data_IF_136649380240
#
_entry.id   IF_136649380240
#
_cell.length_a   1.000
_cell.length_b   1.000
_cell.length_c   1.000
_cell.angle_alpha   90.00
_cell.angle_beta   90.00
_cell.angle_gamma   90.00
#
_symmetry.space_group_name_H-M   'P 1'
#
loop_
_entity.id
_entity.type
_entity.pdbx_description
1 polymer ?
#
# COMPACT_ATOMS: atom_id res chain seq x y z
N UNK A 1 -86.15 -22.18 9.62
CA UNK A 1 -85.54 -21.30 9.04
C UNK A 1 -84.20 -21.86 8.73
N UNK A 2 -83.57 -23.07 8.84
CA UNK A 2 -82.28 -23.78 8.37
C UNK A 2 -81.77 -23.07 7.32
N UNK A 3 -82.66 -23.28 5.77
CA UNK A 3 -82.42 -22.85 4.43
C UNK A 3 -81.38 -21.68 4.52
N UNK A 4 -81.98 -20.90 4.76
CA UNK A 4 -81.25 -19.36 4.77
C UNK A 4 -80.19 -19.51 5.17
N UNK A 5 -79.57 -19.90 6.28
CA UNK A 5 -78.47 -20.16 7.06
C UNK A 5 -77.31 -20.90 6.09
N UNK A 6 -77.77 -22.05 5.26
CA UNK A 6 -76.94 -22.39 4.27
C UNK A 6 -76.52 -21.68 2.80
N UNK A 7 -77.24 -20.90 2.39
CA UNK A 7 -77.26 -19.98 1.15
C UNK A 7 -75.85 -18.71 1.73
N UNK A 8 -76.32 -18.23 3.02
CA UNK A 8 -75.15 -17.43 3.75
C UNK A 8 -74.03 -17.88 3.77
N UNK A 9 -73.82 -19.50 4.08
CA UNK A 9 -72.92 -19.53 4.44
C UNK A 9 -71.90 -19.60 2.70
N UNK A 10 -72.61 -20.44 1.99
CA UNK A 10 -72.03 -20.64 0.08
C UNK A 10 -71.51 -19.28 0.30
N UNK A 11 -72.11 -18.20 0.74
CA UNK A 11 -71.78 -16.89 -0.04
C UNK A 11 -70.44 -16.30 0.56
N UNK A 12 -70.04 -16.51 1.71
CA UNK A 12 -69.11 -16.07 2.39
C UNK A 12 -68.31 -17.43 2.12
N UNK A 13 -68.20 -17.98 2.22
CA UNK A 13 -67.17 -19.13 1.30
C UNK A 13 -66.82 -18.62 -0.14
N UNK A 14 -67.64 -17.99 -0.60
CA UNK A 14 -67.06 -17.74 -1.91
C UNK A 14 -66.44 -16.13 -2.36
N UNK A 15 -66.82 -15.68 -1.27
CA UNK A 15 -66.45 -14.73 -0.87
C UNK A 15 -64.66 -14.43 -0.67
N UNK A 16 -64.61 -15.72 0.45
CA UNK A 16 -63.45 -15.97 1.21
C UNK A 16 -62.30 -16.33 0.03
N UNK A 17 -63.02 -17.78 -1.20
CA UNK A 17 -62.30 -18.23 -2.16
C UNK A 17 -61.81 -16.83 -2.98
N UNK A 18 -62.72 -15.79 -3.55
CA UNK A 18 -62.11 -14.89 -4.11
C UNK A 18 -61.39 -14.18 -3.92
N UNK A 19 -61.57 -14.45 -2.22
CA UNK A 19 -60.50 -13.40 -1.47
C UNK A 19 -58.89 -13.41 -1.69
N UNK A 20 -58.88 -15.38 -1.09
CA UNK A 20 -57.80 -16.23 -1.61
C UNK A 20 -57.44 -16.16 -2.89
N UNK A 21 -58.21 -16.12 -4.28
CA UNK A 21 -57.50 -16.68 -5.26
C UNK A 21 -56.80 -15.10 -5.66
N UNK A 22 -57.59 -13.61 -4.87
CA UNK A 22 -56.70 -12.40 -5.30
C UNK A 22 -55.28 -12.47 -4.78
N UNK A 23 -55.39 -12.86 -3.17
CA UNK A 23 -54.05 -13.25 -2.46
C UNK A 23 -52.89 -13.65 -3.08
N UNK A 24 -53.70 -15.09 -3.90
CA UNK A 24 -52.66 -15.98 -4.54
C UNK A 24 -51.96 -15.45 -5.63
N UNK A 25 -53.13 -14.41 -6.63
CA UNK A 25 -52.45 -14.06 -7.95
C UNK A 25 -51.21 -12.73 -7.68
N UNK A 26 -51.29 -11.63 -6.73
CA UNK A 26 -50.92 -11.05 -6.03
C UNK A 26 -49.70 -11.31 -5.66
N UNK A 27 -49.55 -12.47 -4.77
CA UNK A 27 -48.07 -13.26 -4.23
C UNK A 27 -47.25 -13.76 -5.32
N UNK A 28 -48.43 -14.14 -6.70
CA UNK A 28 -47.51 -14.73 -7.85
C UNK A 28 -46.70 -13.73 -8.63
N UNK A 29 -47.90 -12.57 -9.06
CA UNK A 29 -47.16 -11.65 -10.00
C UNK A 29 -45.96 -10.74 -9.20
N UNK A 30 -45.95 -10.74 -7.25
CA UNK A 30 -44.64 -10.39 -6.92
C UNK A 30 -43.63 -11.50 -6.79
N UNK A 31 -43.98 -12.49 -7.00
CA UNK A 31 -42.87 -13.61 -7.20
C UNK A 31 -41.85 -13.53 -8.50
N UNK A 32 -43.04 -13.06 -9.82
CA UNK A 32 -42.62 -12.84 -10.97
C UNK A 32 -41.35 -11.54 -10.82
N UNK A 33 -41.90 -10.45 -10.46
CA UNK A 33 -42.13 -9.02 -10.62
C UNK A 33 -40.04 -9.21 -9.61
N UNK A 34 -40.15 -9.64 -8.23
CA UNK A 34 -38.61 -10.45 -7.96
C UNK A 34 -37.43 -10.75 -8.32
N UNK A 35 -38.19 -12.14 -9.45
CA UNK A 35 -37.42 -13.00 -10.59
C UNK A 35 -36.70 -11.97 -11.32
N UNK A 36 -37.65 -11.10 -12.12
CA UNK A 36 -37.26 -10.45 -12.71
C UNK A 36 -35.68 -8.76 -12.65
N UNK A 37 -36.15 -8.34 -11.03
CA UNK A 37 -35.35 -7.63 -10.40
C UNK A 37 -34.14 -8.47 -10.44
N UNK A 38 -34.08 -9.75 -9.73
CA UNK A 38 -33.14 -10.55 -9.37
C UNK A 38 -31.93 -10.72 -10.63
N UNK A 39 -32.82 -11.13 -12.03
CA UNK A 39 -32.32 -11.15 -13.15
C UNK A 39 -31.34 -9.92 -13.46
N UNK A 40 -32.19 -8.85 -13.52
CA UNK A 40 -31.65 -7.79 -13.81
C UNK A 40 -30.57 -7.83 -12.95
N UNK A 41 -30.51 -7.70 -11.78
CA UNK A 41 -29.36 -7.27 -10.98
C UNK A 41 -28.08 -8.35 -10.99
N UNK A 42 -28.64 -9.41 -11.43
CA UNK A 42 -27.32 -10.14 -11.81
C UNK A 42 -26.59 -9.69 -12.90
N UNK A 43 -27.26 -9.42 -13.93
CA UNK A 43 -26.61 -9.16 -15.62
C UNK A 43 -25.89 -7.72 -15.44
N UNK A 44 -26.20 -6.95 -14.29
CA UNK A 44 -25.55 -5.48 -13.75
C UNK A 44 -24.44 -5.82 -12.80
N UNK A 45 -24.34 -6.74 -12.67
CA UNK A 45 -23.21 -7.59 -11.64
C UNK A 45 -22.16 -7.64 -12.41
N UNK A 46 -22.77 -8.93 -13.58
CA UNK A 46 -21.90 -9.50 -14.60
C UNK A 46 -21.41 -8.43 -15.20
N UNK A 47 -21.44 -7.43 -15.71
CA UNK A 47 -21.26 -6.03 -16.00
C UNK A 47 -20.41 -5.06 -15.67
N UNK A 48 -20.40 -5.04 -14.51
CA UNK A 48 -19.69 -3.90 -14.00
C UNK A 48 -18.31 -5.04 -13.42
N UNK A 49 -18.30 -7.19 -13.60
CA UNK A 49 -17.41 -7.63 -13.23
C UNK A 49 -16.07 -7.37 -14.79
N UNK A 50 -17.05 -6.92 -15.77
CA UNK A 50 -16.73 -7.32 -16.80
C UNK A 50 -15.64 -6.11 -17.38
N UNK A 51 -16.37 -5.24 -16.51
CA UNK A 51 -15.69 -3.68 -16.41
C UNK A 51 -14.64 -3.60 -15.64
N UNK A 52 -14.76 -4.25 -14.59
CA UNK A 52 -13.52 -4.24 -13.60
C UNK A 52 -12.34 -4.89 -14.14
N UNK A 53 -12.53 -6.18 -15.04
CA UNK A 53 -11.77 -6.99 -15.60
C UNK A 53 -11.09 -6.24 -16.71
N UNK A 54 -11.63 -5.55 -17.51
CA UNK A 54 -11.14 -4.99 -18.58
C UNK A 54 -10.22 -3.32 -17.84
N UNK A 55 -10.60 -3.10 -17.18
CA UNK A 55 -10.03 -1.85 -16.53
C UNK A 55 -8.52 -2.43 -15.95
N UNK A 56 -8.37 -3.68 -15.14
CA UNK A 56 -7.76 -3.96 -14.42
C UNK A 56 -6.42 -4.35 -15.11
N UNK A 57 -6.71 -5.09 -16.62
CA UNK A 57 -6.22 -5.49 -17.77
C UNK A 57 -5.45 -4.17 -18.53
N UNK A 58 -5.73 -3.11 -18.49
CA UNK A 58 -5.56 -1.83 -19.20
C UNK A 58 -4.55 -1.64 -17.97
N UNK A 59 -5.03 -1.28 -16.34
CA UNK A 59 -3.56 -0.44 -15.48
C UNK A 59 -2.81 -1.41 -15.44
N UNK A 60 -2.84 -3.11 -15.64
CA UNK A 60 -1.61 -4.04 -16.17
C UNK A 60 -0.77 -3.46 -17.09
N UNK A 61 -1.16 -3.63 -18.41
CA UNK A 61 -1.09 -3.02 -19.12
C UNK A 61 -0.02 -1.63 -19.52
N UNK A 62 -0.50 -0.80 -18.58
CA UNK A 62 0.06 0.62 -18.82
C UNK A 62 1.61 0.69 -17.51
N UNK A 63 1.02 -0.32 -16.54
CA UNK A 63 2.14 -0.48 -15.30
C UNK A 63 3.32 -0.79 -16.07
N UNK A 64 3.32 -2.15 -17.18
CA UNK A 64 4.25 -2.64 -17.76
C UNK A 64 4.90 -1.18 -18.75
N UNK A 65 4.34 -0.88 -19.34
CA UNK A 65 4.89 0.30 -19.99
C UNK A 65 5.71 1.40 -19.06
N UNK A 66 4.83 1.84 -18.21
CA UNK A 66 5.40 2.80 -17.43
C UNK A 66 7.22 2.05 -16.73
N UNK A 67 6.79 0.74 -16.36
CA UNK A 67 8.53 0.27 -16.21
C UNK A 67 9.15 0.25 -17.43
N UNK A 68 8.91 0.15 -18.36
CA UNK A 68 10.04 -0.07 -19.58
C UNK A 68 10.58 1.15 -20.08
N UNK A 69 9.27 2.61 -20.19
CA UNK A 69 9.98 3.21 -19.82
C UNK A 69 10.97 4.22 -18.85
N UNK A 70 10.52 3.53 -17.98
CA UNK A 70 11.51 3.27 -16.76
C UNK A 70 13.24 3.17 -16.81
N UNK A 71 13.01 2.05 -17.38
CA UNK A 71 13.94 1.49 -17.60
C UNK A 71 15.24 2.23 -18.84
N UNK A 72 14.51 2.54 -19.89
CA UNK A 72 15.19 3.48 -21.15
C UNK A 72 15.83 5.01 -20.56
N UNK A 73 14.87 5.39 -20.04
CA UNK A 73 15.07 6.39 -19.59
C UNK A 73 16.66 5.96 -18.22
N UNK A 74 16.46 5.19 -17.61
CA UNK A 74 17.94 5.33 -16.75
C UNK A 74 18.75 4.42 -17.54
N UNK A 75 18.72 3.90 -18.74
CA UNK A 75 19.59 3.70 -19.63
C UNK A 75 20.62 4.64 -20.42
N UNK A 76 19.33 5.42 -20.89
CA UNK A 76 19.64 6.93 -21.39
C UNK A 76 20.42 7.51 -20.90
N UNK A 77 19.80 7.91 -19.48
CA UNK A 77 20.96 9.03 -18.98
C UNK A 77 22.15 7.96 -18.20
N UNK A 78 22.28 7.11 -18.32
CA UNK A 78 23.86 6.34 -18.10
C UNK A 78 24.39 6.35 -19.12
N UNK A 79 23.81 6.06 -20.76
CA UNK A 79 24.17 6.47 -21.74
C UNK A 79 25.39 8.20 -22.41
N UNK A 80 24.05 8.60 -21.52
CA UNK A 80 24.35 10.12 -21.74
C UNK A 80 25.65 10.61 -21.10
N UNK A 81 25.28 10.16 -19.63
CA UNK A 81 27.22 10.35 -18.71
C UNK A 81 28.48 9.56 -19.13
N UNK A 82 28.33 8.66 -19.91
CA UNK A 82 29.43 8.27 -20.45
C UNK A 82 29.68 8.67 -21.67
N UNK A 83 29.08 9.25 -21.99
CA UNK A 83 29.66 9.90 -23.84
C UNK A 83 30.22 11.44 -23.27
N UNK A 84 29.02 12.08 -21.99
CA UNK A 84 29.98 13.37 -21.53
C UNK A 84 31.04 13.02 -20.85
N UNK A 85 31.52 12.20 -20.56
CA UNK A 85 32.52 11.66 -19.57
C UNK A 85 33.30 11.91 -20.84
N UNK A 86 33.46 11.21 -21.85
CA UNK A 86 34.26 10.92 -23.07
C UNK A 86 34.72 12.46 -23.68
N UNK A 87 33.71 12.99 -23.70
CA UNK A 87 34.12 14.01 -24.51
C UNK A 87 34.92 14.97 -23.63
N UNK A 88 34.64 15.13 -22.09
CA UNK A 88 35.77 15.79 -21.17
C UNK A 88 36.95 15.21 -21.53
N UNK A 89 37.40 14.21 -21.58
CA UNK A 89 38.51 13.45 -21.39
C UNK A 89 39.01 14.16 -23.04
N UNK A 90 38.39 13.54 -24.28
CA UNK A 90 39.54 13.72 -25.45
C UNK A 90 39.26 15.45 -25.36
N UNK A 91 38.64 16.03 -25.10
CA UNK A 91 38.64 17.56 -25.09
C UNK A 91 39.59 18.28 -24.08
N UNK A 92 40.00 17.76 -22.84
CA UNK A 92 41.25 17.71 -21.90
C UNK A 92 42.84 17.20 -22.47
N UNK A 93 42.47 16.02 -23.06
CA UNK A 93 43.66 15.79 -23.81
C UNK A 93 44.50 16.33 -24.95
N UNK A 94 43.19 16.53 -25.63
CA UNK A 94 43.56 17.99 -26.69
C UNK A 94 44.21 19.13 -26.21
N UNK A 95 43.69 19.65 -25.35
CA UNK A 95 43.98 20.96 -24.85
C UNK A 95 45.89 20.60 -24.34
N UNK A 96 45.72 19.33 -23.42
CA UNK A 96 47.43 18.93 -23.02
C UNK A 96 48.16 18.52 -23.96
N UNK A 97 47.69 17.79 -25.03
CA UNK A 97 48.34 17.85 -26.20
C UNK A 97 49.29 18.95 -27.10
N UNK A 98 47.72 19.94 -27.10
CA UNK A 98 48.63 21.29 -27.56
C UNK A 98 49.73 22.20 -26.46
N UNK A 99 49.50 21.87 -25.47
CA UNK A 99 50.35 22.72 -24.38
C UNK A 99 51.75 22.02 -24.49
N UNK A 100 51.58 20.72 -24.06
CA UNK A 100 52.78 19.74 -24.65
C UNK A 100 53.46 20.37 -25.76
N UNK A 101 53.09 20.56 -27.08
CA UNK A 101 53.33 20.84 -28.48
C UNK A 101 53.86 22.44 -28.16
N UNK A 102 53.23 23.17 -27.23
CA UNK A 102 53.62 24.77 -27.36
C UNK A 102 55.03 24.56 -26.77
N UNK A 103 54.90 23.85 -25.60
CA UNK A 103 56.32 24.15 -24.71
C UNK A 103 57.36 23.26 -25.28
N UNK A 104 56.98 21.95 -25.55
CA UNK A 104 58.34 21.51 -26.66
C UNK A 104 59.10 22.48 -27.76
N UNK A 105 58.29 23.37 -28.67
CA UNK A 105 58.64 24.16 -29.51
C UNK A 105 59.79 25.29 -28.91
N UNK A 106 59.47 25.87 -27.75
CA UNK A 106 59.75 26.77 -26.87
C UNK A 106 61.72 26.42 -26.38
N UNK A 107 61.57 24.81 -26.20
CA UNK A 107 62.98 24.20 -25.76
C UNK A 107 63.74 24.28 -26.66
N UNK A 108 63.35 24.39 -28.18
CA UNK A 108 64.22 24.24 -29.10
C UNK A 108 64.74 25.19 -30.24
N UNK A 109 64.79 26.27 -29.58
CA UNK A 109 64.84 27.83 -29.83
C UNK A 109 65.93 28.65 -28.78
N UNK A 110 66.12 27.91 -27.43
CA UNK A 110 67.48 28.86 -27.16
C UNK A 110 68.04 27.89 -26.58
N UNK A 111 69.57 28.41 -27.48
CA UNK A 111 70.92 28.06 -27.40
C UNK A 111 71.71 27.88 -26.13
N UNK A 112 72.68 27.21 -25.90
CA UNK A 112 73.42 27.00 -24.63
C UNK A 112 73.65 28.16 -23.53
N UNK A 113 72.31 28.63 -22.83
CA UNK A 113 72.66 28.89 -21.73
C UNK A 113 71.75 28.41 -20.18
N UNK A 114 72.46 28.25 -19.41
CA UNK A 114 72.06 27.77 -17.92
C UNK A 114 70.82 28.63 -17.27
N UNK A 115 69.64 27.93 -17.07
CA UNK A 115 68.91 28.33 -15.91
C UNK A 115 67.58 27.40 -15.59
N UNK A 116 67.95 26.44 -15.24
CA UNK A 116 66.62 25.74 -14.77
C UNK A 116 65.99 26.60 -13.67
N UNK A 117 64.84 26.59 -14.58
CA UNK A 117 63.43 27.17 -14.18
C UNK A 117 62.49 27.42 -15.24
N UNK A 118 61.58 26.81 -15.30
CA UNK A 118 60.01 27.01 -15.78
C UNK A 118 60.13 26.33 -17.39
N UNK A 119 60.49 25.46 -17.75
CA UNK A 119 60.35 25.20 -19.19
C UNK A 119 59.06 24.77 -19.99
N UNK A 120 58.24 24.29 -18.80
CA UNK A 120 57.05 24.31 -19.14
C UNK A 120 55.45 25.29 -18.72
N UNK A 121 55.74 26.34 -19.24
CA UNK A 121 54.75 27.27 -18.22
C UNK A 121 53.47 27.13 -19.08
N UNK A 122 52.89 26.44 -20.54
CA UNK A 122 51.62 26.16 -20.84
C UNK A 122 51.14 24.91 -20.53
N UNK A 123 51.95 24.06 -20.16
CA UNK A 123 51.48 22.96 -19.95
C UNK A 123 50.86 23.38 -18.17
N UNK A 124 51.93 23.78 -17.35
CA UNK A 124 51.51 24.54 -16.14
C UNK A 124 49.95 25.23 -16.23
N UNK A 125 50.23 26.01 -17.12
CA UNK A 125 48.60 27.11 -16.95
C UNK A 125 47.98 25.95 -17.31
N UNK A 126 47.51 25.30 -18.07
CA UNK A 126 46.42 24.11 -18.28
C UNK A 126 46.30 23.15 -17.41
N UNK A 127 47.31 22.88 -16.73
CA UNK A 127 46.84 21.73 -15.37
C UNK A 127 46.26 22.57 -14.24
N UNK A 128 46.93 24.01 -14.02
CA UNK A 128 46.43 24.65 -13.25
C UNK A 128 45.06 24.87 -13.64
N UNK A 129 44.03 25.24 -14.75
CA UNK A 129 43.35 25.46 -15.55
C UNK A 129 42.20 24.30 -15.29
N UNK A 130 42.58 23.61 -15.79
CA UNK A 130 41.85 21.72 -15.48
C UNK A 130 41.50 21.67 -14.07
N UNK A 131 42.42 22.02 -13.06
CA UNK A 131 42.75 21.51 -11.71
C UNK A 131 41.34 22.68 -11.16
N UNK A 132 41.51 24.06 -11.33
CA UNK A 132 40.48 24.67 -11.13
C UNK A 132 39.17 24.40 -11.70
N UNK A 133 38.70 23.86 -12.89
CA UNK A 133 37.21 23.80 -13.42
C UNK A 133 36.98 22.55 -12.75
N UNK A 134 37.94 21.57 -12.56
CA UNK A 134 37.81 20.35 -11.60
C UNK A 134 37.55 20.51 -10.27
N UNK A 135 37.73 21.63 -9.32
CA UNK A 135 37.44 21.95 -8.43
C UNK A 135 36.04 22.69 -8.26
N UNK A 136 35.24 23.22 -9.53
CA UNK A 136 34.64 24.34 -9.88
C UNK A 136 33.19 23.18 -9.39
N UNK A 137 33.44 21.88 -10.24
CA UNK A 137 32.16 21.54 -10.49
C UNK A 137 32.13 20.48 -9.60
N UNK A 138 33.76 19.94 -8.72
CA UNK A 138 32.94 19.43 -7.76
C UNK A 138 32.28 20.02 -6.59
N UNK A 139 32.69 21.68 -6.52
CA UNK A 139 32.10 22.31 -5.31
C UNK A 139 30.70 22.42 -5.68
N UNK A 140 30.11 22.52 -6.93
CA UNK A 140 28.90 22.83 -7.57
C UNK A 140 27.84 21.56 -7.31
N UNK A 141 28.88 20.49 -7.43
CA UNK A 141 27.81 19.18 -7.24
C UNK A 141 27.57 18.95 -5.73
N UNK A 142 28.65 19.55 -4.70
CA UNK A 142 28.46 18.97 -3.41
C UNK A 142 27.37 19.96 -2.88
N UNK A 143 27.25 21.37 -3.75
CA UNK A 143 26.32 22.15 -3.19
C UNK A 143 25.00 21.91 -3.71
N UNK A 144 24.56 20.95 -4.85
CA UNK A 144 23.17 20.40 -5.42
C UNK A 144 23.00 19.36 -4.78
N UNK A 145 24.05 18.59 -4.76
CA UNK A 145 23.88 17.31 -3.39
C UNK A 145 23.61 17.49 -1.82
N UNK A 146 24.02 18.56 -1.66
CA UNK A 146 23.78 19.50 -0.26
C UNK A 146 22.09 19.97 -0.04
N UNK A 147 22.34 20.95 -1.07
CA UNK A 147 20.74 21.32 -1.54
C UNK A 147 19.84 20.23 -0.97
N UNK A 148 19.97 18.92 -2.03
CA UNK A 148 18.91 17.65 -2.43
C UNK A 148 18.87 17.09 -1.01
N UNK A 149 19.95 16.91 -0.32
CA UNK A 149 20.21 15.96 1.47
C UNK A 149 19.23 17.57 1.90
N UNK A 150 19.43 18.42 1.87
CA UNK A 150 18.30 19.67 2.81
C UNK A 150 17.33 19.79 2.05
N UNK A 151 16.60 19.80 1.16
CA UNK A 151 14.97 19.16 0.88
C UNK A 151 14.67 18.06 1.50
N UNK A 152 15.52 16.88 1.23
CA UNK A 152 14.90 15.56 2.14
C UNK A 152 14.77 15.25 2.80
N UNK A 153 15.93 16.10 3.70
CA UNK A 153 15.61 16.53 5.43
C UNK A 153 14.17 17.54 6.00
N UNK A 154 13.90 18.10 5.25
CA UNK A 154 12.92 19.29 5.57
C UNK A 154 12.02 18.80 5.23
N UNK A 155 11.70 17.83 3.99
CA UNK A 155 10.70 17.31 3.88
C UNK A 155 10.39 15.86 5.14
N UNK A 156 11.06 14.99 5.23
CA UNK A 156 11.19 14.11 6.39
C UNK A 156 10.60 14.73 8.13
N UNK A 157 10.99 15.91 8.09
CA UNK A 157 10.44 16.82 8.82
C UNK A 157 9.17 17.36 9.42
N UNK A 158 8.65 17.87 7.74
CA UNK A 158 7.01 18.12 7.60
C UNK A 158 6.32 16.85 8.09
N UNK A 159 6.73 15.90 7.53
CA UNK A 159 5.85 14.40 7.38
C UNK A 159 5.64 14.22 9.03
N UNK A 160 6.93 14.15 10.17
CA UNK A 160 6.98 14.32 11.58
C UNK A 160 6.25 15.00 11.96
N UNK A 161 5.95 16.05 11.43
CA UNK A 161 4.92 17.43 11.99
C UNK A 161 3.54 17.34 11.87
N UNK A 162 3.20 16.76 10.69
CA UNK A 162 2.25 16.29 10.08
C UNK A 162 1.61 15.21 11.01
N UNK A 163 2.52 14.10 11.50
CA UNK A 163 1.82 12.81 12.09
C UNK A 163 1.85 13.32 13.89
N UNK A 164 2.48 14.52 14.05
CA UNK A 164 2.17 14.46 15.56
C UNK A 164 1.03 15.54 15.28
N UNK A 165 0.66 16.51 14.64
CA UNK A 165 -0.56 17.06 14.44
C UNK A 165 -1.84 16.33 14.53
N UNK A 166 -1.47 14.99 13.65
CA UNK A 166 -2.77 14.25 13.47
C UNK A 166 -2.93 13.90 14.73
N UNK A 167 -1.91 12.75 15.25
CA UNK A 167 -1.93 12.88 16.66
C UNK A 167 -2.68 13.43 17.44
N UNK A 168 -2.20 15.03 17.71
CA UNK A 168 -3.05 16.13 18.79
C UNK A 168 -4.41 16.14 18.64
N UNK A 169 -4.85 15.98 16.80
CA UNK A 169 -5.92 16.07 16.46
C UNK A 169 -6.77 15.01 16.41
N UNK A 170 -6.00 13.89 16.81
CA UNK A 170 -6.79 12.51 17.13
C UNK A 170 -7.61 12.54 18.76
N UNK A 171 -6.70 13.26 19.53
CA UNK A 171 -6.73 13.20 21.06
C UNK A 171 -8.10 14.52 21.18
N UNK A 172 -7.76 15.40 20.54
CA UNK A 172 -8.54 16.73 20.37
C UNK A 172 -10.04 16.02 20.19
N UNK A 173 -10.32 15.37 19.03
CA UNK A 173 -11.37 15.05 18.65
C UNK A 173 -12.25 13.81 20.10
N UNK A 174 -11.36 12.57 20.13
CA UNK A 174 -11.56 11.76 21.21
C UNK A 174 -12.30 13.06 22.77
N UNK A 175 -11.64 13.63 22.91
CA UNK A 175 -12.18 14.38 23.72
C UNK A 175 -13.25 15.26 23.67
N UNK A 176 -13.62 15.62 22.47
CA UNK A 176 -14.50 16.27 22.14
C UNK A 176 -16.35 15.44 22.40
N UNK A 177 -15.40 14.13 22.05
CA UNK A 177 -16.68 12.99 21.82
C UNK A 177 -16.86 12.62 23.16
N UNK A 178 -15.81 12.40 23.93
CA UNK A 178 -15.82 11.93 25.54
C UNK A 178 -17.05 13.49 26.35
N UNK A 179 -16.44 14.49 26.04
CA UNK A 179 -17.66 16.04 26.91
C UNK A 179 -18.11 16.38 26.40
N UNK A 180 -18.52 16.17 24.90
CA UNK A 180 -19.29 16.23 24.60
C UNK A 180 -21.13 15.71 24.18
N UNK A 181 -22.61 16.60 24.40
CA UNK A 181 -23.25 15.95 23.83
C UNK A 181 -23.39 15.35 22.43
N UNK A 182 -24.30 14.29 21.93
CA UNK A 182 -24.49 13.74 20.82
C UNK A 182 -24.67 14.59 19.40
N UNK A 183 -24.73 15.97 19.75
CA UNK A 183 -25.04 17.19 18.73
C UNK A 183 -23.77 17.90 18.38
N UNK A 184 -22.57 17.30 19.08
CA UNK A 184 -21.46 18.50 18.98
C UNK A 184 -20.34 17.53 17.85
N UNK A 185 -20.23 18.34 16.41
CA UNK A 185 -19.56 17.97 15.40
C UNK A 185 -17.93 17.86 15.82
N UNK A 186 -17.37 16.21 15.46
CA UNK A 186 -16.21 16.48 15.56
C UNK A 186 -15.23 16.65 14.45
N UNK A 187 -15.57 17.52 13.77
CA UNK A 187 -14.94 17.63 12.29
C UNK A 187 -14.68 16.45 11.52
N UNK A 188 -13.57 16.94 10.54
CA UNK A 188 -13.43 15.73 9.50
C UNK A 188 -12.73 14.40 10.21
N UNK A 189 -13.02 13.07 9.52
CA UNK A 189 -12.02 12.10 9.72
C UNK A 189 -10.56 12.25 9.72
N UNK A 190 -9.94 11.52 9.81
CA UNK A 190 -8.38 11.60 9.74
C UNK A 190 -7.46 11.21 8.44
N UNK A 191 -8.81 10.02 8.19
CA UNK A 191 -8.54 9.40 6.43
C UNK A 191 -8.20 10.62 5.46
N UNK A 192 -8.73 11.70 5.82
CA UNK A 192 -9.08 13.10 4.63
C UNK A 192 -7.51 13.99 4.80
N UNK A 193 -6.69 13.88 5.62
CA UNK A 193 -5.51 14.02 6.30
C UNK A 193 -4.46 13.08 5.56
N UNK A 194 -4.68 12.09 5.07
CA UNK A 194 -3.52 11.01 4.94
C UNK A 194 -2.55 11.39 3.63
N UNK A 195 -1.21 11.54 3.95
CA UNK A 195 -0.44 11.94 2.84
C UNK A 195 -0.21 10.37 1.75
N UNK A 196 -0.04 11.13 0.32
CA UNK A 196 -0.64 9.70 -0.40
C UNK A 196 1.27 9.79 -1.08
N UNK A 197 1.93 10.66 -0.67
CA UNK A 197 3.06 10.58 -2.10
C UNK A 197 4.20 8.99 -1.53
N UNK A 198 4.36 8.12 -2.66
CA UNK A 198 5.28 7.10 -2.11
C UNK A 198 6.33 7.31 -1.86
N UNK A 199 7.11 8.35 -1.99
CA UNK A 199 8.36 8.96 -1.48
C UNK A 199 8.38 9.28 -0.27
N UNK A 200 7.80 9.56 0.32
CA UNK A 200 7.63 10.29 1.92
C UNK A 200 7.22 8.94 2.55
N UNK A 201 6.38 7.82 2.27
CA UNK A 201 5.22 7.14 2.76
C UNK A 201 6.69 6.17 3.51
N UNK A 202 6.77 5.46 4.36
CA UNK A 202 7.47 3.83 4.93
C UNK A 202 6.08 2.91 4.50
N UNK A 203 6.39 1.61 4.29
CA UNK A 203 5.70 0.55 4.78
C UNK A 203 4.79 0.83 5.68
N UNK A 204 5.09 0.87 6.52
CA UNK A 204 4.64 1.02 7.67
C UNK A 204 3.36 2.32 8.07
N UNK A 205 3.58 3.18 7.39
CA UNK A 205 2.35 4.34 7.62
C UNK A 205 1.43 4.09 6.30
N UNK A 206 1.78 3.47 5.35
CA UNK A 206 1.18 2.83 4.13
C UNK A 206 -0.06 1.90 5.00
N UNK A 207 0.70 0.85 5.23
CA UNK A 207 -0.66 -0.11 5.89
C UNK A 207 -0.77 0.14 7.31
N UNK A 208 -0.34 1.41 8.01
CA UNK A 208 -1.34 2.20 8.71
C UNK A 208 -2.40 3.08 8.35
N UNK A 209 -2.95 3.73 6.87
CA UNK A 209 -3.50 3.98 6.08
C UNK A 209 -4.58 3.27 5.64
N UNK A 210 -3.99 2.42 5.14
CA UNK A 210 -5.35 0.62 4.77
C UNK A 210 -6.04 0.82 5.83
N UNK A 211 -5.67 0.12 7.03
CA UNK A 211 -6.05 -0.33 8.40
C UNK A 211 -6.84 1.05 8.99
N UNK A 212 -6.67 2.22 8.82
CA UNK A 212 -7.59 3.72 8.70
C UNK A 212 -8.88 3.55 8.10
N UNK A 213 -8.61 2.89 6.71
CA UNK A 213 -9.61 3.06 5.75
C UNK A 213 -10.74 1.82 6.14
N UNK A 214 -9.77 0.35 6.11
CA UNK A 214 -10.90 -0.27 6.56
C UNK A 214 -11.61 -0.22 7.80
N UNK A 215 -11.16 0.30 8.85
CA UNK A 215 -11.76 0.40 10.05
C UNK A 215 -12.86 1.64 10.00
N UNK A 216 -12.60 2.50 9.03
CA UNK A 216 -13.76 3.56 8.65
C UNK A 216 -15.04 2.59 7.98
N UNK A 217 -14.53 1.91 6.89
CA UNK A 217 -15.54 0.58 6.56
C UNK A 217 -16.13 0.01 7.19
N UNK A 218 -15.86 -0.49 7.74
CA UNK A 218 -16.38 -1.46 9.28
C UNK A 218 -17.25 -0.32 10.37
N UNK A 219 -16.48 0.99 10.54
CA UNK A 219 -17.38 1.56 11.58
C UNK A 219 -18.74 2.07 10.60
N UNK A 220 -18.75 2.39 8.75
CA UNK A 220 -20.35 2.54 8.75
C UNK A 220 -21.15 1.30 8.18
N UNK A 221 -20.38 0.09 8.48
CA UNK A 221 -21.21 -0.77 8.26
C UNK A 221 -21.94 -1.46 9.25
N UNK A 222 -21.17 -0.83 10.79
CA UNK A 222 -21.82 -1.33 11.65
C UNK A 222 -22.82 0.43 12.05
N UNK A 223 -22.96 0.93 11.54
CA UNK A 223 -23.58 2.26 11.56
C UNK A 223 -25.45 2.12 10.87
N UNK A 224 -24.77 1.60 9.64
CA UNK A 224 -25.91 0.88 8.86
C UNK A 224 -26.56 -0.26 9.10
N UNK A 225 -26.00 -1.33 10.03
CA UNK A 225 -26.78 -2.61 10.31
C UNK A 225 -27.89 -1.76 12.17
N UNK A 226 -26.83 -0.85 12.51
CA UNK A 226 -27.61 -0.37 13.92
C UNK A 226 -28.94 0.34 13.48
N UNK A 227 -28.71 0.99 12.33
CA UNK A 227 -30.19 1.71 11.81
C UNK A 227 -30.93 0.96 11.90
N UNK A 228 -30.81 -0.61 10.60
CA UNK A 228 -31.59 -1.54 10.29
C UNK A 228 -32.23 -2.43 11.35
N UNK A 229 -31.33 -2.69 12.59
CA UNK A 229 -31.78 -3.15 13.75
C UNK A 229 -32.88 -2.32 14.32
N UNK A 230 -32.64 -0.93 14.34
CA UNK A 230 -33.73 -0.04 14.87
C UNK A 230 -35.14 0.30 14.10
N UNK A 231 -34.56 0.54 13.14
CA UNK A 231 -35.95 0.61 11.91
C UNK A 231 -36.58 -0.59 11.84
N UNK A 232 -36.32 -2.08 12.10
CA UNK A 232 -36.94 -3.30 12.25
C UNK A 232 -37.87 -4.03 13.54
N UNK A 233 -37.85 -2.88 14.55
CA UNK A 233 -38.29 -2.76 16.44
C UNK A 233 -39.35 -1.50 16.31
N UNK A 234 -39.52 -1.19 15.12
CA UNK A 234 -40.57 0.37 15.04
C UNK A 234 -42.37 -0.32 15.18
N UNK A 235 -42.50 -1.70 14.79
CA UNK A 235 -44.04 -1.70 14.79
C UNK A 235 -44.14 -3.07 15.89
N UNK A 236 -45.16 -2.94 17.26
CA UNK A 236 -45.27 -3.84 18.46
C UNK A 236 -45.05 -5.30 18.17
N UNK A 237 -44.09 -5.14 19.49
CA UNK A 237 -44.22 -6.28 20.50
C UNK A 237 -42.83 -5.63 21.84
N UNK A 238 -43.05 -5.10 23.04
CA UNK A 238 -42.36 -5.00 23.16
C UNK A 238 -42.56 -6.56 24.83
N UNK A 239 -42.27 -7.72 23.92
CA UNK A 239 -42.19 -9.01 25.65
C UNK A 239 -42.34 -9.52 25.29
N UNK A 240 -40.80 -10.08 23.85
CA UNK A 240 -41.29 -11.43 23.57
C UNK A 240 -39.93 -11.89 22.65
N UNK A 241 -38.51 -11.08 23.54
CA UNK A 241 -37.32 -11.56 22.74
C UNK A 241 -36.06 -11.32 23.55
N UNK A 242 -36.66 -10.89 24.93
CA UNK A 242 -35.19 -11.11 25.76
C UNK A 242 -35.04 -11.97 26.72
N UNK A 243 -35.66 -13.36 26.71
CA UNK A 243 -35.48 -14.59 28.05
C UNK A 243 -33.88 -14.89 27.28
N UNK A 244 -32.85 -14.85 27.92
CA UNK A 244 -31.84 -15.84 27.71
C UNK A 244 -31.80 -16.72 27.23
N UNK A 245 -32.01 -17.47 26.59
CA UNK A 245 -32.12 -19.36 26.33
C UNK A 245 -31.26 -19.28 27.12
N UNK A 246 -31.23 -19.97 28.09
CA UNK A 246 -30.09 -20.51 29.05
C UNK A 246 -29.49 -22.01 27.82
N UNK A 247 -28.37 -22.01 27.03
CA UNK A 247 -27.81 -22.84 26.70
C UNK A 247 -27.70 -23.90 28.14
N UNK A 248 -28.39 -25.19 27.53
CA UNK A 248 -28.23 -26.64 28.55
C UNK A 248 -26.36 -26.36 28.76
N UNK A 249 -26.57 -27.48 30.40
CA UNK A 249 -25.14 -27.65 30.35
C UNK A 249 -24.73 -28.06 29.64
N UNK A 250 -25.43 -29.20 28.95
CA UNK A 250 -24.66 -29.80 27.73
C UNK A 250 -24.31 -29.05 26.69
N UNK A 251 -25.21 -27.94 26.49
CA UNK A 251 -24.67 -26.95 25.34
C UNK A 251 -23.03 -26.19 25.63
N UNK A 252 -23.08 -25.90 27.02
CA UNK A 252 -21.72 -24.96 27.17
C UNK A 252 -20.57 -26.46 27.77
N UNK A 253 -20.66 -27.79 27.84
CA UNK A 253 -19.81 -28.78 28.08
C UNK A 253 -19.36 -28.82 26.37
N UNK A 254 -20.28 -28.66 25.48
CA UNK A 254 -19.62 -28.90 23.70
C UNK A 254 -18.65 -28.13 23.60
N UNK A 255 -19.21 -26.87 23.88
CA UNK A 255 -18.42 -25.62 23.44
C UNK A 255 -16.81 -25.70 24.36
N UNK A 256 -17.02 -25.87 25.43
CA UNK A 256 -15.78 -25.80 26.00
C UNK A 256 -14.36 -27.32 25.60
N UNK A 257 -15.55 -28.16 25.30
CA UNK A 257 -15.18 -29.32 24.66
C UNK A 257 -14.15 -28.84 23.48
N UNK A 258 -14.77 -28.06 22.53
CA UNK A 258 -14.51 -27.58 21.00
C UNK A 258 -13.27 -26.40 21.58
N UNK A 259 -13.53 -25.97 22.88
CA UNK A 259 -12.21 -24.81 22.44
C UNK A 259 -10.66 -25.95 23.12
N UNK A 260 -11.41 -26.96 24.19
CA UNK A 260 -9.90 -27.81 24.39
C UNK A 260 -9.06 -28.29 23.30
N UNK A 261 -10.03 -28.81 22.27
CA UNK A 261 -9.69 -29.75 21.15
C UNK A 261 -8.86 -28.66 19.94
N UNK A 262 -9.46 -27.19 19.80
CA UNK A 262 -9.29 -26.59 19.03
C UNK A 262 -7.91 -25.98 19.99
N UNK A 263 -7.41 -25.77 21.24
CA UNK A 263 -6.24 -25.51 21.62
C UNK A 263 -5.51 -26.70 21.95
N UNK A 264 -5.71 -27.48 21.87
CA UNK A 264 -4.63 -28.95 21.79
C UNK A 264 -4.11 -28.89 20.35
N UNK A 265 -4.94 -29.01 19.15
CA UNK A 265 -4.67 -29.43 17.69
C UNK A 265 -3.72 -28.13 17.51
N UNK A 266 -3.98 -26.70 17.81
CA UNK A 266 -3.32 -25.67 16.95
C UNK A 266 -1.91 -25.89 18.47
N UNK A 267 -1.65 -26.09 19.38
CA UNK A 267 -0.51 -26.52 20.21
C UNK A 267 0.25 -27.60 19.27
N UNK A 268 -0.44 -28.65 18.84
CA UNK A 268 0.13 -30.00 18.58
C UNK A 268 1.12 -29.33 17.06
N UNK A 269 0.11 -28.56 16.14
CA UNK A 269 0.51 -28.17 14.98
C UNK A 269 1.93 -27.14 15.42
N UNK A 270 1.57 -26.34 16.35
CA UNK A 270 2.65 -25.38 16.28
C UNK A 270 4.17 -26.07 17.09
N UNK A 271 3.99 -27.32 17.70
CA UNK A 271 5.41 -27.78 18.07
C UNK A 271 5.72 -28.91 17.18
N UNK A 272 4.80 -29.15 16.13
CA UNK A 272 4.93 -30.06 14.94
C UNK A 272 6.04 -29.38 14.05
N UNK A 273 5.25 -27.84 13.41
CA UNK A 273 6.16 -26.55 13.01
C UNK A 273 7.38 -26.39 13.81
N UNK A 274 7.31 -26.11 15.34
CA UNK A 274 9.06 -25.81 15.66
C UNK A 274 9.98 -26.91 15.61
N UNK A 275 9.06 -28.48 15.61
CA UNK A 275 10.46 -29.40 15.55
C UNK A 275 10.88 -29.53 13.95
N UNK A 276 9.74 -29.06 13.04
CA UNK A 276 10.49 -28.97 11.64
C UNK A 276 11.70 -28.00 11.63
N UNK A 277 11.29 -26.57 12.43
CA UNK A 277 12.10 -25.95 11.97
C UNK A 277 13.48 -26.00 12.87
N UNK A 278 13.46 -26.50 14.06
CA UNK A 278 14.94 -26.99 14.40
C UNK A 278 15.85 -27.67 14.01
N UNK A 279 15.06 -29.14 13.42
CA UNK A 279 15.61 -29.55 12.34
C UNK A 279 16.29 -29.27 11.32
N UNK A 280 15.56 -28.21 10.50
CA UNK A 280 16.18 -27.76 9.48
C UNK A 280 17.29 -26.39 9.43
N UNK A 281 16.97 -25.89 10.97
CA UNK A 281 18.18 -24.62 11.39
C UNK A 281 19.21 -25.79 11.97
N UNK A 282 19.14 -27.10 12.48
CA UNK A 282 20.31 -27.67 12.87
C UNK A 282 20.86 -28.20 11.59
N UNK A 283 20.33 -29.02 10.45
CA UNK A 283 20.93 -28.96 9.01
C UNK A 283 21.84 -27.86 8.61
N UNK A 284 20.92 -26.55 8.71
CA UNK A 284 22.05 -25.83 8.10
C UNK A 284 22.82 -25.04 8.81
N UNK A 285 23.07 -25.09 10.41
CA UNK A 285 24.18 -25.15 10.91
C UNK A 285 25.50 -26.07 10.59
N UNK A 286 24.96 -27.70 10.24
CA UNK A 286 25.91 -28.35 9.97
C UNK A 286 26.29 -27.63 8.52
N UNK A 287 25.61 -27.48 7.87
CA UNK A 287 26.36 -27.05 6.16
C UNK A 287 27.19 -25.84 6.82
N UNK A 288 26.55 -24.86 7.09
CA UNK A 288 27.63 -23.69 7.62
C UNK A 288 28.96 -24.04 8.07
N UNK A 289 29.17 -25.24 8.73
CA UNK A 289 30.19 -25.72 9.85
C UNK A 289 31.27 -26.28 8.55
N UNK A 290 30.31 -27.36 8.03
CA UNK A 290 31.24 -28.08 6.45
C UNK A 290 32.03 -27.55 5.48
N UNK A 291 31.19 -26.00 5.45
CA UNK A 291 31.54 -24.66 4.26
C UNK A 291 32.90 -24.22 5.00
N UNK A 292 32.55 -23.92 6.03
CA UNK A 292 33.61 -23.30 7.18
C UNK A 292 34.88 -24.23 6.87
N UNK A 293 34.94 -25.32 7.38
CA UNK A 293 35.60 -26.36 7.51
C UNK A 293 36.55 -26.60 6.11
N UNK A 294 35.42 -26.45 5.30
CA UNK A 294 36.08 -26.34 3.60
C UNK A 294 36.62 -24.94 3.04
N UNK A 295 36.64 -24.06 3.47
CA UNK A 295 37.43 -22.81 3.65
C UNK A 295 38.39 -22.84 4.72
N UNK A 296 38.13 -23.49 5.20
CA UNK A 296 39.62 -23.82 6.59
C UNK A 296 40.75 -24.49 5.96
N UNK A 297 40.51 -25.67 5.33
CA UNK A 297 40.97 -26.65 4.92
C UNK A 297 41.99 -26.32 3.53
N UNK A 298 41.09 -25.56 2.59
CA UNK A 298 41.48 -25.04 1.10
C UNK A 298 41.51 -23.67 0.50
N UNK A 299 40.95 -22.76 1.50
CA UNK A 299 41.15 -21.37 0.76
C UNK A 299 41.70 -20.57 1.88
N UNK A 300 42.05 -21.09 3.02
CA UNK A 300 42.77 -20.22 3.85
C UNK A 300 44.63 -20.63 4.01
N UNK A 301 44.99 -19.57 3.13
CA UNK A 301 46.73 -19.79 2.66
C UNK A 301 46.74 -18.15 2.69
#
# INVERSE_FOLDING_TARGET
QLLGNQDHIKVELEKLKKTYDSQQQKLEERVIAMGKELQEAKAAIGETQHKLAEQSAVLLTSQSQLQEVEAENSRLQLRLKELNEEYRFRLAQYIKDVADYMDSKSSHVTGPSKAPADHAPMKRFVDSMLKDIRASYKSREEQLAGAARGYKKRMKNLVKKHENLLIAYRLQREQIRSLGSSATDCGPAELHFSITDPELLTNTTRELNQLREDKAKLEMQLHELQKMSWLGTSVHDQNLLFSPRQLDEEGWAEVRKQLREFARTTQEDLEQERSQLLTRAIAAEEQVSELQEYIDKHLAR
#
